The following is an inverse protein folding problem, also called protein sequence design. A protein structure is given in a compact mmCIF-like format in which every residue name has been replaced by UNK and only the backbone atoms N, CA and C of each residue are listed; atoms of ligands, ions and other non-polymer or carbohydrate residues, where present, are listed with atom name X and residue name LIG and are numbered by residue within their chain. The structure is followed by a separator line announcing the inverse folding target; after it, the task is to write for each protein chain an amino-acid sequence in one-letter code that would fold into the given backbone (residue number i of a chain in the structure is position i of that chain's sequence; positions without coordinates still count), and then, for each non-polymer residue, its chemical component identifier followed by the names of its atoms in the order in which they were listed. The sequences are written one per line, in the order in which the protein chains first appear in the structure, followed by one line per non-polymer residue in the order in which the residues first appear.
data_IF_207485535927
#
_entry.id   IF_207485535927
#
_cell.length_a   1.000
_cell.length_b   1.000
_cell.length_c   1.000
_cell.angle_alpha   90.00
_cell.angle_beta   90.00
_cell.angle_gamma   90.00
#
_symmetry.space_group_name_H-M   'P 1'
#
loop_
_entity.id
_entity.type
_entity.pdbx_description
1 polymer ?
#
# COMPACT_ATOMS: atom_id res chain seq x y z
N UNK A 1 -48.47 -2.04 20.44
CA UNK A 1 -47.19 -1.75 19.76
C UNK A 1 -46.12 -1.47 20.29
N UNK A 2 -44.87 -1.90 20.28
CA UNK A 2 -43.66 -1.48 20.87
C UNK A 2 -42.94 -0.78 19.87
N UNK A 3 -42.08 0.02 19.96
CA UNK A 3 -41.12 0.81 19.19
C UNK A 3 -39.60 0.01 19.95
N UNK A 4 -38.79 -0.91 19.64
CA UNK A 4 -37.38 -0.59 20.55
C UNK A 4 -36.77 0.04 19.50
N UNK A 5 -36.36 1.10 20.08
CA UNK A 5 -35.35 2.72 19.47
C UNK A 5 -33.85 1.12 19.89
N UNK A 6 -33.28 1.32 19.04
CA UNK A 6 -31.84 0.84 19.12
C UNK A 6 -30.73 1.64 18.86
N UNK A 7 -30.51 2.50 20.19
CA UNK A 7 -29.22 3.42 20.40
C UNK A 7 -27.97 2.18 19.83
N UNK A 8 -27.42 3.04 18.46
CA UNK A 8 -25.81 2.72 18.30
C UNK A 8 -25.01 3.60 18.37
N UNK A 9 -24.49 3.48 19.43
CA UNK A 9 -23.03 4.27 20.18
C UNK A 9 -21.75 4.15 19.04
N UNK A 10 -21.60 4.82 18.14
CA UNK A 10 -20.74 5.14 17.46
C UNK A 10 -19.53 5.35 18.61
N UNK A 11 -18.65 5.15 18.97
CA UNK A 11 -17.31 4.72 19.53
C UNK A 11 -16.14 5.68 18.70
N UNK A 12 -16.17 7.24 18.66
CA UNK A 12 -15.45 7.61 17.55
C UNK A 12 -14.07 7.84 18.20
N UNK A 13 -12.96 6.68 18.19
CA UNK A 13 -11.51 6.43 18.85
C UNK A 13 -10.74 7.65 18.08
N UNK A 14 -10.83 8.73 18.08
CA UNK A 14 -9.70 9.66 18.16
C UNK A 14 -8.51 9.50 18.11
N UNK A 15 -7.81 8.93 16.99
CA UNK A 15 -6.65 7.90 17.20
C UNK A 15 -5.78 9.54 16.56
N UNK A 16 -5.13 9.97 17.62
CA UNK A 16 -4.15 11.02 16.84
C UNK A 16 -3.38 10.32 15.86
N UNK A 17 -4.09 11.65 15.11
CA UNK A 17 -2.82 11.00 13.75
C UNK A 17 -1.35 11.23 13.95
N UNK A 18 -0.64 10.04 13.85
CA UNK A 18 0.77 9.86 13.84
C UNK A 18 1.59 11.46 13.03
N UNK A 19 2.63 11.84 13.78
CA UNK A 19 3.23 13.02 13.55
C UNK A 19 4.09 13.07 12.06
N UNK A 20 4.51 11.68 12.14
CA UNK A 20 5.60 10.90 11.50
C UNK A 20 4.83 9.98 10.22
N UNK A 21 3.27 10.11 10.15
CA UNK A 21 3.01 9.76 8.99
C UNK A 21 2.84 9.95 7.82
N UNK A 22 3.48 9.51 6.56
CA UNK A 22 4.20 10.46 5.41
C UNK A 22 3.13 10.49 4.24
N UNK A 23 2.04 8.97 4.51
CA UNK A 23 1.23 8.83 3.61
C UNK A 23 0.04 7.70 4.19
N UNK A 24 -1.04 8.09 4.33
CA UNK A 24 -1.95 6.99 4.30
C UNK A 24 -3.65 7.05 3.44
N UNK A 25 -3.26 6.11 2.14
CA UNK A 25 -4.61 5.94 1.55
C UNK A 25 -5.67 5.07 1.68
N UNK A 26 -6.80 5.25 2.64
CA UNK A 26 -7.63 4.28 3.18
C UNK A 26 -8.71 4.00 2.44
N UNK A 27 -8.70 4.38 1.00
CA UNK A 27 -9.40 3.98 0.09
C UNK A 27 -10.71 4.23 0.58
N UNK A 28 -11.24 5.19 1.12
CA UNK A 28 -12.74 5.14 1.58
C UNK A 28 -13.82 5.76 0.58
N UNK A 29 -13.25 6.69 -0.31
CA UNK A 29 -13.94 7.07 -1.29
C UNK A 29 -14.80 5.83 -2.02
N UNK A 30 -16.18 6.53 -2.30
CA UNK A 30 -16.91 5.70 -3.33
C UNK A 30 -16.96 5.81 -4.27
N UNK A 31 -15.72 5.45 -4.37
CA UNK A 31 -15.31 5.73 -6.38
C UNK A 31 -14.98 6.89 -7.05
N UNK A 32 -14.62 7.29 -8.06
CA UNK A 32 -14.06 8.52 -8.26
C UNK A 32 -12.90 8.80 -9.34
N UNK A 33 -12.56 9.70 -9.41
CA UNK A 33 -10.93 10.03 -10.00
C UNK A 33 -10.09 10.16 -9.80
N UNK A 34 -9.92 10.52 -8.06
CA UNK A 34 -8.79 10.02 -6.97
C UNK A 34 -8.71 9.62 -6.00
N UNK A 35 -7.82 9.36 -5.68
CA UNK A 35 -7.34 8.90 -4.53
C UNK A 35 -6.83 10.25 -3.35
N UNK A 36 -7.42 10.17 -2.14
CA UNK A 36 -7.06 10.81 -1.02
C UNK A 36 -5.93 10.39 0.23
N UNK A 37 -4.95 11.09 0.48
CA UNK A 37 -4.28 10.62 1.48
C UNK A 37 -4.62 11.86 2.59
N UNK A 38 -4.70 11.25 3.91
CA UNK A 38 -5.15 11.60 4.84
C UNK A 38 -4.46 11.64 5.52
N UNK A 39 -3.39 11.52 5.65
CA UNK A 39 -2.15 11.99 6.05
C UNK A 39 -2.21 13.24 6.13
N UNK A 40 -1.28 13.66 7.52
CA UNK A 40 -0.71 15.57 7.45
C UNK A 40 0.09 15.83 6.38
N UNK A 41 0.03 15.17 5.40
CA UNK A 41 0.87 15.37 3.60
C UNK A 41 -0.21 16.02 2.90
N UNK A 42 -1.48 15.18 3.06
CA UNK A 42 -2.58 15.20 2.26
C UNK A 42 -2.57 15.33 0.66
N UNK A 43 -1.61 15.04 0.28
CA UNK A 43 -1.25 14.14 -1.19
C UNK A 43 -2.90 13.77 -1.88
N UNK A 44 -3.17 14.35 -3.13
CA UNK A 44 -4.44 13.99 -4.04
C UNK A 44 -4.19 13.35 -5.33
N UNK A 45 -4.05 12.60 -6.10
CA UNK A 45 -3.75 12.32 -7.44
C UNK A 45 -5.15 11.74 -8.31
N UNK A 46 -4.97 11.62 -9.38
CA UNK A 46 -5.40 11.10 -10.56
C UNK A 46 -5.50 9.12 -10.43
N UNK A 47 -6.50 8.96 -10.13
CA UNK A 47 -6.59 7.63 -10.68
C UNK A 47 -6.90 7.24 -11.99
N UNK A 48 -5.88 6.60 -12.44
CA UNK A 48 -5.71 5.93 -14.12
C UNK A 48 -5.95 4.88 -14.38
N UNK A 49 -6.52 4.57 -15.24
CA UNK A 49 -6.74 2.79 -15.25
C UNK A 49 -6.64 1.80 -14.00
N UNK A 50 -7.68 2.15 -13.40
CA UNK A 50 -7.71 1.25 -12.20
C UNK A 50 -9.76 1.43 -11.96
N UNK A 51 -10.00 0.20 -10.86
CA UNK A 51 -11.46 0.08 -10.66
C UNK A 51 -11.28 0.14 -8.86
N UNK A 52 -12.52 1.07 -8.49
CA UNK A 52 -13.22 1.24 -7.36
C UNK A 52 -13.81 -0.61 -7.30
N UNK A 53 -12.98 -1.17 -6.30
CA UNK A 53 -13.97 -2.54 -5.58
C UNK A 53 -13.73 -2.59 -4.32
N UNK A 54 -14.31 -3.51 -3.89
CA UNK A 54 -14.47 -3.82 -2.22
C UNK A 54 -13.51 -4.25 -1.95
N UNK A 55 -12.28 -3.28 -0.65
CA UNK A 55 -10.85 -4.13 -0.52
C UNK A 55 -11.14 -5.22 0.87
N UNK A 56 -10.32 -5.24 1.94
CA UNK A 56 -10.65 -5.97 3.19
C UNK A 56 -11.00 -5.05 4.47
N UNK A 57 -10.91 -3.76 3.76
CA UNK A 57 -11.54 -2.69 4.65
C UNK A 57 -11.69 -1.43 3.62
N UNK A 58 -12.97 -0.99 3.32
CA UNK A 58 -13.26 0.14 2.81
C UNK A 58 -13.38 -0.52 1.34
N UNK A 59 -12.51 0.39 0.24
CA UNK A 59 -12.67 -0.33 -1.32
C UNK A 59 -11.23 -0.11 -1.41
N UNK A 60 -10.56 -0.87 -2.40
CA UNK A 60 -9.35 -1.27 -3.07
C UNK A 60 -9.49 -0.85 -4.49
N UNK A 61 -8.19 -0.68 -5.03
CA UNK A 61 -8.01 -0.57 -6.78
C UNK A 61 -7.31 -1.11 -7.23
N UNK A 62 -8.47 -2.07 -8.19
CA UNK A 62 -7.91 -2.72 -9.03
C UNK A 62 -7.23 -2.28 -10.00
N UNK A 63 -5.58 -2.52 -10.47
CA UNK A 63 -5.02 -1.89 -11.67
C UNK A 63 -5.17 -2.69 -13.11
N UNK A 64 -5.74 -1.92 -13.90
CA UNK A 64 -5.50 -2.80 -15.41
C UNK A 64 -4.59 -1.82 -16.02
N UNK A 65 -2.80 -2.30 -15.93
CA UNK A 65 -2.07 -1.40 -16.92
C UNK A 65 -2.34 0.24 -16.11
N UNK A 66 -2.86 0.52 -15.12
CA UNK A 66 -3.17 2.00 -14.08
C UNK A 66 -2.13 2.26 -13.34
N UNK A 67 -2.68 3.18 -12.60
CA UNK A 67 -1.60 3.46 -11.53
C UNK A 67 -2.43 5.28 -10.53
N UNK A 68 -1.85 5.18 -9.60
CA UNK A 68 -2.08 6.54 -8.79
C UNK A 68 -0.66 6.94 -8.42
N UNK A 69 -0.09 8.15 -9.50
CA UNK A 69 0.79 8.65 -9.47
C UNK A 69 1.24 9.75 -8.87
N UNK A 70 1.71 10.21 -7.66
CA UNK A 70 1.54 10.94 -6.72
C UNK A 70 3.14 12.09 -6.88
N UNK A 71 3.40 12.81 -7.39
CA UNK A 71 4.34 13.72 -7.75
C UNK A 71 5.25 13.41 -6.13
N UNK A 72 6.81 13.49 -6.56
CA UNK A 72 7.90 13.44 -5.83
C UNK A 72 7.10 13.90 -4.32
N UNK A 73 7.40 13.07 -2.75
CA UNK A 73 7.29 13.31 -1.73
C UNK A 73 8.08 14.58 -1.11
N UNK A 74 7.64 15.79 -0.84
CA UNK A 74 8.47 16.69 -0.23
C UNK A 74 8.92 16.98 1.43
N UNK A 75 9.14 15.16 1.71
CA UNK A 75 9.38 14.85 2.72
C UNK A 75 10.78 14.64 3.13
N UNK A 76 10.98 15.01 4.51
CA UNK A 76 12.73 14.56 4.70
C UNK A 76 13.28 13.08 4.50
N UNK A 77 13.92 12.60 4.01
CA UNK A 77 13.95 11.35 4.20
C UNK A 77 13.70 10.71 5.62
N UNK A 78 12.81 10.14 6.09
CA UNK A 78 12.89 8.90 7.05
C UNK A 78 14.05 8.31 7.95
N UNK A 79 14.75 8.45 9.19
CA UNK A 79 15.84 7.79 9.52
C UNK A 79 15.43 6.11 9.62
N UNK A 80 14.34 5.82 9.59
CA UNK A 80 13.09 4.61 9.81
C UNK A 80 12.30 4.59 9.01
N UNK A 81 11.58 3.30 8.48
CA UNK A 81 10.41 3.35 7.87
C UNK A 81 9.57 2.21 7.46
N UNK A 82 8.41 2.25 8.04
CA UNK A 82 7.44 1.46 8.03
C UNK A 82 6.50 1.61 6.90
N UNK A 83 6.16 0.52 6.16
CA UNK A 83 5.33 0.48 4.82
C UNK A 83 4.21 -0.49 5.81
N UNK A 84 3.09 -0.71 5.13
CA UNK A 84 1.81 -1.59 5.54
C UNK A 84 1.14 -1.16 4.35
N UNK A 85 0.47 -2.54 3.71
CA UNK A 85 -0.98 -2.09 2.94
C UNK A 85 -0.86 -3.60 2.41
N UNK A 86 -2.62 -3.46 2.16
CA UNK A 86 -3.05 -4.85 1.73
C UNK A 86 -3.19 -5.16 0.10
N UNK A 87 -2.81 -6.26 -0.19
CA UNK A 87 -2.49 -6.44 -1.39
C UNK A 87 -3.22 -7.52 -2.09
N UNK A 88 -3.92 -7.70 -3.61
CA UNK A 88 -4.03 -8.93 -3.90
C UNK A 88 -4.08 -8.95 -5.39
N UNK A 89 -3.17 -10.46 -5.86
CA UNK A 89 -2.53 -10.57 -6.95
C UNK A 89 -3.89 -10.74 -8.02
N UNK A 90 -4.24 -10.10 -9.49
CA UNK A 90 -5.37 -10.27 -10.09
C UNK A 90 -4.87 -11.47 -10.64
N UNK A 91 -3.79 -12.47 -10.75
CA UNK A 91 -3.79 -13.68 -11.14
C UNK A 91 -2.81 -14.49 -9.86
N UNK A 92 -3.05 -15.51 -10.14
CA UNK A 92 -2.54 -16.53 -9.35
C UNK A 92 -0.70 -16.69 -10.00
N UNK A 93 0.07 -16.67 -9.30
CA UNK A 93 1.58 -16.90 -9.77
C UNK A 93 2.54 -17.50 -8.60
N UNK A 94 3.01 -18.49 -9.10
CA UNK A 94 4.35 -18.94 -8.70
C UNK A 94 5.67 -19.07 -9.12
N UNK A 95 6.08 -17.84 -10.24
CA UNK A 95 7.21 -17.44 -10.18
C UNK A 95 7.28 -16.89 -11.72
N UNK A 96 8.06 -16.62 -11.79
CA UNK A 96 8.28 -15.37 -14.06
C UNK A 96 9.38 -14.52 -13.54
N UNK A 97 8.76 -13.51 -13.99
CA UNK A 97 9.68 -12.22 -13.99
C UNK A 97 9.84 -11.37 -12.90
N UNK A 98 10.55 -10.50 -12.35
CA UNK A 98 10.59 -9.50 -11.28
C UNK A 98 9.24 -8.99 -12.07
N UNK A 99 8.58 -8.63 -10.76
CA UNK A 99 7.77 -7.95 -9.98
C UNK A 99 8.06 -7.07 -9.19
N UNK A 100 7.40 -5.95 -9.05
CA UNK A 100 8.34 -4.82 -8.06
C UNK A 100 6.72 -4.27 -7.18
N UNK A 101 6.96 -4.26 -6.04
CA UNK A 101 5.76 -3.45 -5.11
C UNK A 101 6.18 -2.28 -4.37
N UNK A 102 7.31 -2.23 -4.35
CA UNK A 102 7.95 -1.09 -3.83
C UNK A 102 9.10 -0.85 -4.53
N UNK A 103 9.96 0.11 -5.44
CA UNK A 103 11.28 0.15 -5.85
C UNK A 103 11.74 1.52 -5.93
N UNK A 104 12.95 1.95 -5.52
CA UNK A 104 13.49 2.98 -5.81
C UNK A 104 13.88 3.19 -7.21
N UNK A 105 12.35 4.23 -8.20
CA UNK A 105 13.29 5.06 -8.69
C UNK A 105 14.60 5.04 -9.86
N UNK A 106 15.32 5.71 -9.33
CA UNK A 106 16.42 6.63 -9.17
C UNK A 106 17.59 6.11 -8.38
N UNK A 107 18.49 5.87 -9.27
CA UNK A 107 20.31 5.41 -8.70
C UNK A 107 19.71 3.70 -7.68
N UNK A 108 19.65 3.40 -8.46
CA UNK A 108 19.49 1.52 -8.52
C UNK A 108 20.26 1.13 -6.96
N UNK A 109 18.53 0.26 -6.03
CA UNK A 109 19.17 0.13 -4.90
C UNK A 109 18.04 -0.68 -4.11
N UNK A 110 18.19 -0.22 -2.66
CA UNK A 110 17.06 -0.88 -1.45
C UNK A 110 16.91 0.46 -1.30
N UNK A 111 15.61 -0.22 -0.92
CA UNK A 111 14.80 -1.06 -0.20
C UNK A 111 13.63 -0.81 -1.45
N UNK A 112 13.81 -2.48 -1.72
CA UNK A 112 12.87 -3.26 -2.17
C UNK A 112 11.92 -4.51 -2.08
N UNK A 113 10.40 -4.19 -2.15
CA UNK A 113 9.43 -5.33 -2.02
C UNK A 113 9.36 -5.53 -3.35
N UNK A 114 9.51 -6.85 -3.42
CA UNK A 114 9.01 -7.82 -4.77
C UNK A 114 9.06 -8.86 -4.56
N UNK A 115 8.47 -9.42 -6.08
CA UNK A 115 8.26 -10.99 -6.51
C UNK A 115 9.32 -11.47 -7.61
N UNK A 116 9.00 -12.53 -7.74
CA UNK A 116 10.40 -13.69 -8.32
C UNK A 116 11.97 -12.93 -8.43
N UNK A 117 12.73 -12.83 -6.94
CA UNK A 117 14.02 -12.30 -7.36
C UNK A 117 14.77 -12.92 -6.75
N UNK A 118 15.99 -13.79 -7.83
CA UNK A 118 16.98 -14.15 -7.20
C UNK A 118 16.39 -15.63 -6.43
N UNK A 119 15.29 -16.10 -6.81
CA UNK A 119 14.54 -17.83 -6.23
C UNK A 119 13.87 -17.35 -5.67
N UNK A 120 13.67 -16.42 -5.22
CA UNK A 120 12.64 -15.64 -3.95
C UNK A 120 11.14 -15.64 -4.73
N UNK A 121 10.41 -16.27 -4.27
CA UNK A 121 8.89 -15.90 -4.66
C UNK A 121 8.24 -14.67 -4.64
N UNK A 122 8.32 -13.80 -2.93
CA UNK A 122 8.63 -12.86 -2.69
C UNK A 122 9.46 -12.55 -1.61
N UNK A 123 9.97 -11.20 -1.62
CA UNK A 123 11.20 -10.74 -0.21
C UNK A 123 11.15 -9.20 -0.52
N UNK A 124 11.66 -8.91 1.03
CA UNK A 124 11.55 -7.79 1.05
C UNK A 124 13.30 -7.36 1.68
N UNK A 125 13.34 -6.36 0.64
CA UNK A 125 15.59 -6.18 0.88
C UNK A 125 15.36 -5.02 1.46
N UNK A 126 16.22 -4.42 2.75
CA UNK A 126 16.41 -3.36 3.07
C UNK A 126 17.75 -3.11 3.18
N UNK A 127 18.30 -2.21 2.67
CA UNK A 127 19.77 -2.09 2.69
C UNK A 127 20.03 -0.74 4.11
N UNK A 128 21.10 -1.46 5.40
CA UNK A 128 21.76 -0.82 5.76
C UNK A 128 23.03 -0.74 5.90
N UNK A 129 23.97 -0.22 5.29
CA UNK A 129 25.52 0.07 5.49
C UNK A 129 26.28 -1.06 4.58
N UNK A 130 25.87 -2.09 3.83
CA UNK A 130 26.48 -2.74 3.24
C UNK A 130 25.61 -4.35 3.51
N UNK A 131 24.70 -4.67 4.75
CA UNK A 131 24.09 -5.62 5.62
C UNK A 131 22.75 -5.70 4.41
N UNK A 132 22.69 -7.34 3.86
CA UNK A 132 21.45 -7.01 3.14
C UNK A 132 20.81 -7.96 4.24
N UNK A 133 19.59 -7.75 4.70
CA UNK A 133 18.72 -8.20 5.13
C UNK A 133 17.46 -8.61 4.72
N UNK A 134 17.53 -9.81 3.73
CA UNK A 134 16.35 -10.39 3.19
C UNK A 134 15.38 -11.15 4.14
N UNK A 135 14.15 -10.69 4.03
CA UNK A 135 13.15 -12.02 4.57
C UNK A 135 12.58 -12.66 3.46
N UNK A 136 12.74 -13.19 3.54
CA UNK A 136 12.31 -14.97 2.32
C UNK A 136 10.79 -14.91 2.83
N UNK A 137 9.63 -15.26 1.93
CA UNK A 137 8.88 -15.29 2.07
C UNK A 137 8.91 -17.10 2.07
N UNK A 138 7.86 -18.14 3.10
CA UNK A 138 7.77 -19.87 2.72
C UNK A 138 6.59 -19.64 1.85
N UNK A 139 5.91 -18.58 1.33
CA UNK A 139 4.71 -19.05 0.41
C UNK A 139 5.64 -19.32 -1.21
N UNK A 140 4.95 -20.51 -1.39
CA UNK A 140 5.41 -21.19 -3.18
C UNK A 140 4.52 -20.65 -3.96
N UNK A 141 3.41 -20.42 -3.88
CA UNK A 141 2.75 -19.52 -4.69
C UNK A 141 1.83 -18.47 -3.75
N UNK A 142 0.84 -17.41 -4.63
CA UNK A 142 0.03 -16.25 -4.28
C UNK A 142 -0.97 -16.17 -4.88
N UNK A 143 -2.10 -16.24 -4.30
CA UNK A 143 -3.57 -16.18 -5.04
C UNK A 143 -4.42 -15.22 -4.61
#
# INVERSE_FOLDING_TARGET
MILVLTSIIVLTVDAKTPKDLIIHLPFEEEGGKVAKDISPNKFVDEVKNAKWVEGVQGKALEFNEGSVKFEPLKVDEPKELTIEFWFKPAKKFSGGNRMDMMYRKNGGGRPHITFNRGGVLFGHYFANRGAELEIRSQFVEFE
#
